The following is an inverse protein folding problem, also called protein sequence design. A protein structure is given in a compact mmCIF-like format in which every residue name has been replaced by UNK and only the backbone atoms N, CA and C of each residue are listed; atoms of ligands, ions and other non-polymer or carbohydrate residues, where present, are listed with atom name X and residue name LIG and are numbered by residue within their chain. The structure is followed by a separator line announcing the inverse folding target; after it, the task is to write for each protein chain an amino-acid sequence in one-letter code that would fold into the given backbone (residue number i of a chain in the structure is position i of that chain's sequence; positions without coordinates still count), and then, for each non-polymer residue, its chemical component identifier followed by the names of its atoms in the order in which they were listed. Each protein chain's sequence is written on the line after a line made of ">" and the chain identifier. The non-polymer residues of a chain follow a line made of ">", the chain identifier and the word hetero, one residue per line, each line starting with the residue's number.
data_IF_676319565206
#
_entry.id   IF_676319565206
#
_cell.length_a   1.000
_cell.length_b   1.000
_cell.length_c   1.000
_cell.angle_alpha   90.00
_cell.angle_beta   90.00
_cell.angle_gamma   90.00
#
_symmetry.space_group_name_H-M   'P 1'
#
loop_
_entity.id
_entity.type
_entity.pdbx_description
1 polymer ?
#
# COMPACT_ATOMS: atom_id res chain seq x y z
N UNK A 1 28.43 -2.48 37.69
CA UNK A 1 28.71 -1.96 36.65
C UNK A 1 27.56 -1.89 35.56
N UNK A 2 26.73 -0.86 35.72
CA UNK A 2 25.63 -0.53 34.62
C UNK A 2 26.56 -0.27 33.13
N UNK A 3 25.75 -0.44 32.25
CA UNK A 3 26.38 0.18 30.52
C UNK A 3 26.28 -1.37 29.67
N UNK A 4 25.39 -1.42 28.76
CA UNK A 4 24.42 -0.20 27.60
C UNK A 4 24.14 -1.63 26.42
N UNK A 5 23.17 -1.24 26.01
CA UNK A 5 22.11 -0.66 24.86
C UNK A 5 23.31 -0.65 23.76
N UNK A 6 23.62 -0.42 22.78
CA UNK A 6 22.40 -0.70 21.89
C UNK A 6 22.51 -1.43 20.28
N UNK A 7 21.40 -1.58 19.76
CA UNK A 7 21.41 -2.21 18.43
C UNK A 7 21.97 -1.60 17.40
N UNK A 8 22.67 -2.03 16.34
CA UNK A 8 23.36 -1.54 14.84
C UNK A 8 22.31 -2.18 13.74
N UNK A 9 21.37 -2.00 13.70
CA UNK A 9 20.71 -2.48 12.11
C UNK A 9 20.24 -1.04 11.07
N UNK A 10 21.79 -0.66 10.74
CA UNK A 10 22.39 0.92 10.50
C UNK A 10 21.45 1.23 8.71
N UNK A 11 20.62 1.68 9.21
CA UNK A 11 19.66 2.50 7.56
C UNK A 11 20.46 2.70 6.64
N UNK A 12 20.41 2.14 5.48
CA UNK A 12 20.94 2.55 3.86
C UNK A 12 19.66 2.75 3.35
N UNK A 13 19.60 3.75 2.93
CA UNK A 13 18.96 4.11 1.70
C UNK A 13 19.47 4.44 0.90
N UNK A 14 19.11 3.78 -0.04
CA UNK A 14 19.35 4.27 -1.53
C UNK A 14 20.53 4.65 -2.40
N UNK A 15 21.56 4.16 -2.72
CA UNK A 15 22.75 4.13 -3.46
C UNK A 15 23.04 4.16 -5.00
N UNK A 16 22.23 4.83 -5.98
CA UNK A 16 22.21 4.27 -7.49
C UNK A 16 23.15 3.17 -7.94
N UNK A 17 22.64 2.26 -8.12
CA UNK A 17 22.91 1.37 -9.14
C UNK A 17 22.38 -0.25 -9.58
N UNK A 18 21.69 -0.17 -10.52
CA UNK A 18 20.89 -1.12 -11.09
C UNK A 18 20.01 -2.53 -10.61
N UNK A 19 19.18 -2.43 -9.34
CA UNK A 19 18.37 -2.80 -8.68
C UNK A 19 17.25 -2.15 -8.61
N UNK A 20 16.22 -2.92 -9.15
CA UNK A 20 14.42 -1.93 -9.54
C UNK A 20 14.29 -1.39 -7.85
N UNK A 21 13.58 -0.82 -7.55
CA UNK A 21 12.81 -0.05 -6.49
C UNK A 21 12.09 -0.59 -6.01
N UNK A 22 12.52 -0.81 -4.62
CA UNK A 22 12.17 -1.95 -3.71
C UNK A 22 11.01 -1.23 -2.49
N UNK A 23 10.02 -1.81 -2.27
CA UNK A 23 9.35 -1.01 -0.90
C UNK A 23 9.93 -1.68 0.46
N UNK A 24 10.24 -0.92 1.46
CA UNK A 24 10.46 -1.46 2.78
C UNK A 24 9.50 -1.35 3.29
N UNK A 25 8.61 -2.22 4.00
CA UNK A 25 7.81 -2.97 4.10
C UNK A 25 7.87 -3.54 5.50
N UNK A 26 7.49 -3.37 6.65
CA UNK A 26 7.93 -4.27 7.90
C UNK A 26 7.12 -5.71 7.97
N UNK A 27 7.85 -6.88 8.66
CA UNK A 27 6.91 -7.77 8.20
C UNK A 27 5.31 -7.97 9.00
N UNK A 28 5.40 -7.39 9.83
CA UNK A 28 3.68 -6.83 10.30
C UNK A 28 3.03 -6.07 9.27
N UNK A 29 3.47 -5.08 8.27
CA UNK A 29 2.59 -4.17 7.31
C UNK A 29 2.33 -5.41 6.28
N UNK A 30 3.35 -6.18 5.55
CA UNK A 30 3.31 -7.01 4.95
C UNK A 30 2.33 -8.07 5.57
N UNK A 31 2.10 -8.50 6.31
CA UNK A 31 1.47 -9.41 7.04
C UNK A 31 -0.50 -8.99 7.11
N UNK A 32 -0.24 -7.69 7.33
CA UNK A 32 -1.51 -6.59 7.27
C UNK A 32 -1.90 -6.75 6.01
N UNK A 33 -1.14 -6.64 4.79
CA UNK A 33 -1.38 -5.96 3.88
C UNK A 33 -2.42 -7.27 3.25
N UNK A 34 -1.39 -8.25 3.10
CA UNK A 34 -1.63 -9.75 2.27
C UNK A 34 -2.94 -10.21 3.36
N UNK A 35 -3.34 -9.93 4.24
CA UNK A 35 -4.48 -10.40 5.41
C UNK A 35 -5.50 -9.56 4.46
N UNK A 36 -5.70 -8.09 4.17
CA UNK A 36 -6.68 -7.22 3.66
C UNK A 36 -6.69 -7.66 2.12
N UNK A 37 -5.75 -8.63 1.45
CA UNK A 37 -5.98 -8.76 0.08
C UNK A 37 -6.73 -10.11 -0.35
N UNK A 38 -6.19 -11.05 0.25
CA UNK A 38 -6.97 -12.35 0.83
C UNK A 38 -8.60 -12.22 1.09
N UNK A 39 -9.18 -11.14 1.88
CA UNK A 39 -10.73 -11.15 2.31
C UNK A 39 -10.83 -10.52 1.14
N UNK A 40 -10.33 -9.42 0.45
CA UNK A 40 -10.53 -8.89 -1.21
C UNK A 40 -11.04 -10.06 -2.14
N UNK A 41 -10.04 -11.14 -2.59
CA UNK A 41 -10.08 -11.70 -2.98
C UNK A 41 -11.35 -13.25 -2.91
N UNK A 42 -11.14 -13.30 -1.32
CA UNK A 42 -12.96 -13.66 -1.02
C UNK A 42 -13.88 -12.63 -1.71
N UNK A 43 -13.98 -11.51 -2.25
CA UNK A 43 -15.43 -10.31 -1.98
C UNK A 43 -15.41 -10.72 -3.42
N UNK A 44 -14.57 -10.54 -4.76
CA UNK A 44 -14.40 -11.02 -5.71
C UNK A 44 -15.02 -12.44 -6.09
N UNK A 45 -14.73 -13.19 -5.56
CA UNK A 45 -14.94 -14.81 -5.54
C UNK A 45 -16.51 -14.66 -5.27
N UNK A 46 -17.01 -13.91 -4.84
CA UNK A 46 -18.44 -14.16 -3.98
C UNK A 46 -19.01 -12.90 -4.95
N UNK A 47 -18.90 -11.88 -5.56
CA UNK A 47 -19.03 -11.12 -6.36
C UNK A 47 -19.82 -12.14 -7.66
N UNK A 48 -18.73 -12.73 -8.44
CA UNK A 48 -18.83 -13.67 -9.02
C UNK A 48 -19.67 -14.64 -8.99
N UNK A 49 -20.00 -15.31 -8.06
CA UNK A 49 -20.72 -16.15 -7.53
C UNK A 49 -22.25 -15.83 -7.09
N UNK A 50 -22.28 -14.36 -7.11
CA UNK A 50 -23.78 -13.54 -7.50
C UNK A 50 -24.38 -13.31 -8.85
N UNK A 51 -23.46 -13.35 -9.55
CA UNK A 51 -23.79 -13.54 -11.04
C UNK A 51 -24.33 -14.45 -11.33
N UNK A 52 -23.07 -15.83 -11.19
CA UNK A 52 -23.76 -17.03 -11.40
C UNK A 52 -24.88 -17.77 -10.98
N UNK A 53 -25.57 -17.05 -9.87
CA UNK A 53 -27.13 -17.37 -9.04
C UNK A 53 -27.87 -16.13 -9.89
N UNK A 54 -27.89 -15.73 -10.98
CA UNK A 54 -28.41 -14.61 -11.26
C UNK A 54 -29.01 -13.27 -10.28
N UNK A 55 -28.27 -13.26 -9.35
CA UNK A 55 -28.62 -12.08 -7.79
C UNK A 55 -28.71 -10.67 -8.99
N UNK A 56 -30.22 -9.74 -7.87
CA UNK A 56 -30.40 -8.85 -8.44
C UNK A 56 -29.64 -7.23 -8.77
N UNK A 57 -29.49 -6.67 -9.43
CA UNK A 57 -27.98 -5.98 -10.09
C UNK A 57 -27.70 -5.29 -8.87
N UNK A 58 -28.71 -4.82 -7.99
CA UNK A 58 -28.47 -3.72 -6.92
C UNK A 58 -27.49 -4.03 -6.23
N UNK A 59 -27.81 -5.61 -5.55
CA UNK A 59 -26.64 -6.62 -4.86
C UNK A 59 -25.24 -6.50 -5.18
N UNK A 60 -25.49 -7.26 -6.14
CA UNK A 60 -24.27 -7.21 -7.18
C UNK A 60 -23.17 -5.87 -7.07
N UNK A 61 -24.00 -4.80 -7.07
CA UNK A 61 -23.18 -3.82 -7.21
C UNK A 61 -22.75 -3.29 -6.21
N UNK A 62 -23.66 -3.34 -5.05
CA UNK A 62 -23.25 -3.23 -3.40
C UNK A 62 -21.79 -3.64 -3.46
N UNK A 63 -21.78 -5.10 -3.62
CA UNK A 63 -20.46 -6.02 -3.26
C UNK A 63 -19.41 -5.18 -4.14
N UNK A 64 -19.86 -4.87 -5.27
CA UNK A 64 -18.25 -4.48 -5.81
C UNK A 64 -18.37 -2.85 -5.10
N UNK A 65 -18.75 -2.02 -5.20
CA UNK A 65 -18.52 -0.70 -3.95
C UNK A 65 -18.13 -1.27 -2.87
N UNK A 66 -18.30 -2.54 -2.35
CA UNK A 66 -17.79 -2.69 -1.02
C UNK A 66 -16.41 -3.38 -1.60
N UNK A 67 -16.00 -4.01 -2.56
CA UNK A 67 -14.78 -4.60 -3.03
C UNK A 67 -14.19 -3.33 -3.12
N UNK A 68 -14.18 -2.62 -3.77
CA UNK A 68 -13.61 -1.44 -3.98
C UNK A 68 -13.24 -0.28 -3.21
N UNK A 69 -13.98 -0.09 -1.83
CA UNK A 69 -13.97 0.36 -0.69
C UNK A 69 -12.75 -0.33 0.02
N UNK A 70 -12.45 -1.55 0.40
CA UNK A 70 -11.50 -2.25 0.43
C UNK A 70 -9.78 -2.10 -0.51
N UNK A 71 -9.92 -2.07 -1.51
CA UNK A 71 -9.03 -1.93 -2.34
C UNK A 71 -8.88 -0.24 -1.91
N UNK A 72 -9.47 0.63 -1.96
CA UNK A 72 -8.34 2.17 -1.62
C UNK A 72 -8.23 2.35 -0.09
N UNK A 73 -8.77 0.95 0.31
CA UNK A 73 -8.50 0.96 2.45
C UNK A 73 -6.62 0.55 1.94
N UNK A 74 -6.32 -0.38 0.86
CA UNK A 74 -4.79 -1.29 0.98
C UNK A 74 -4.43 -0.16 0.18
N UNK A 75 -4.40 0.48 -0.65
CA UNK A 75 -3.84 1.75 -1.39
C UNK A 75 -3.81 2.83 -0.47
N UNK A 76 -4.55 3.28 0.48
CA UNK A 76 -3.89 3.88 1.42
C UNK A 76 -2.99 3.54 2.58
N UNK A 77 -2.63 2.47 2.65
CA UNK A 77 -2.06 1.79 3.90
C UNK A 77 -0.71 2.07 2.94
N UNK A 78 -0.62 1.78 2.02
CA UNK A 78 0.63 1.28 0.77
C UNK A 78 1.00 2.71 0.66
N UNK A 79 0.37 4.02 0.78
CA UNK A 79 1.03 5.35 0.64
C UNK A 79 1.39 6.20 1.24
N UNK A 80 0.95 5.59 2.77
CA UNK A 80 1.51 6.39 4.15
C UNK A 80 3.05 5.42 4.53
N UNK A 81 2.92 3.90 3.74
CA UNK A 81 4.38 3.81 4.18
C UNK A 81 5.08 4.33 3.03
N UNK A 82 4.67 4.56 2.10
CA UNK A 82 5.49 5.19 0.95
C UNK A 82 5.85 7.17 0.97
N UNK A 83 5.26 7.39 1.89
CA UNK A 83 5.02 9.04 2.63
C UNK A 83 6.10 8.74 3.56
N UNK A 84 5.77 8.19 4.48
CA UNK A 84 6.90 8.14 5.91
C UNK A 84 8.36 7.97 5.81
N UNK A 85 8.62 6.53 5.00
CA UNK A 85 10.06 6.07 4.75
C UNK A 85 10.75 6.85 3.22
N UNK A 86 10.39 6.42 2.16
CA UNK A 86 10.91 6.75 1.07
C UNK A 86 10.87 8.40 0.62
N UNK A 87 9.79 8.65 0.76
CA UNK A 87 9.84 10.28 0.24
C UNK A 87 10.42 11.04 1.28
N UNK A 88 10.15 10.69 2.94
CA UNK A 88 10.58 11.75 3.98
C UNK A 88 12.19 11.93 3.50
N UNK A 89 13.05 10.48 3.36
CA UNK A 89 14.67 10.27 3.01
C UNK A 89 14.79 10.89 2.23
N UNK A 90 14.10 11.06 0.99
CA UNK A 90 14.27 11.51 -0.43
C UNK A 90 14.81 13.76 -0.42
N UNK A 91 13.83 13.88 0.69
CA UNK A 91 13.48 15.07 0.90
C UNK A 91 14.76 15.88 2.09
N UNK A 92 14.75 14.85 2.79
CA UNK A 92 15.67 14.92 3.69
C UNK A 92 16.90 15.07 2.96
N UNK A 93 17.46 14.16 1.92
CA UNK A 93 18.78 14.14 1.07
C UNK A 93 18.85 15.37 -0.20
N UNK A 94 17.40 16.53 0.08
CA UNK A 94 17.77 17.44 -0.38
C UNK A 94 16.44 17.43 -2.09
N UNK A 95 16.18 16.03 -2.07
CA UNK A 95 15.46 15.62 -3.27
C UNK A 95 13.87 15.70 -3.64
N UNK A 96 13.77 17.19 -3.90
CA UNK A 96 11.85 17.39 -4.14
C UNK A 96 11.46 17.29 -5.32
N UNK A 97 11.97 16.73 -6.26
CA UNK A 97 11.60 16.24 -7.58
C UNK A 97 10.23 14.89 -6.96
N UNK A 98 10.88 14.54 -5.66
CA UNK A 98 9.91 13.37 -4.95
C UNK A 98 8.13 13.92 -4.85
N UNK A 99 8.09 15.07 -4.57
CA UNK A 99 6.73 15.48 -4.59
C UNK A 99 6.09 15.97 -5.82
N UNK A 100 6.22 15.65 -6.69
CA UNK A 100 5.88 15.53 -8.21
C UNK A 100 5.33 14.11 -8.47
N UNK A 101 6.28 13.09 -8.40
CA UNK A 101 5.81 11.62 -8.35
C UNK A 101 4.91 11.49 -7.19
N UNK A 102 4.73 12.08 -5.78
CA UNK A 102 3.93 11.54 -4.78
C UNK A 102 2.48 12.48 -5.57
N UNK A 103 2.44 13.42 -5.96
CA UNK A 103 1.03 14.60 -7.02
C UNK A 103 0.94 13.41 -7.95
N UNK A 104 1.66 13.01 -8.77
CA UNK A 104 1.14 12.00 -9.89
C UNK A 104 0.40 10.29 -9.13
N UNK A 105 1.00 9.73 -7.82
CA UNK A 105 0.50 8.97 -7.42
C UNK A 105 -1.04 9.29 -6.86
N UNK A 106 -0.98 10.56 -6.11
CA UNK A 106 -2.25 10.64 -5.79
C UNK A 106 -2.87 11.26 -6.49
N UNK A 107 -3.06 11.65 -7.51
CA UNK A 107 -3.95 11.79 -8.60
C UNK A 107 -4.27 10.32 -9.30
N UNK A 108 -3.44 8.98 -9.61
CA UNK A 108 -3.76 8.00 -9.86
C UNK A 108 -5.16 7.67 -8.70
N UNK A 109 -4.77 7.87 -7.57
CA UNK A 109 -6.00 7.25 -6.31
C UNK A 109 -7.20 8.20 -6.35
N UNK A 110 -6.89 9.34 -6.95
CA UNK A 110 -8.22 10.50 -6.39
C UNK A 110 -9.35 9.86 -7.83
N UNK A 111 -8.71 9.59 -8.81
CA UNK A 111 -9.57 9.68 -10.07
C UNK A 111 -10.88 8.01 -9.94
N UNK A 112 -12.07 9.01 -9.95
CA UNK A 112 -12.78 7.76 -9.44
C UNK A 112 -13.52 7.45 -11.12
#
# INVERSE_FOLDING_TARGET
>A
MMNGQDAKNEEECCTTSSHGRKSHHSEAVKKNLTTRLNRIEGQIRGIKGLIEKDTYCDDVITQIAATQSAMNSVAKILLEGHLRNCVVERLNEGDTEVIDEVLVTIQKLMKK
#
